data_IF_033199337120
#
_entry.id   IF_033199337120
#
_cell.length_a   1.000
_cell.length_b   1.000
_cell.length_c   1.000
_cell.angle_alpha   90.00
_cell.angle_beta   90.00
_cell.angle_gamma   90.00
#
_symmetry.space_group_name_H-M   'P 1'
#
loop_
_entity.id
_entity.type
_entity.pdbx_description
1 polymer ?
#
# COMPACT_ATOMS: atom_id res chain seq x y z
N UNK A 1 9.35 9.68 -0.44
CA UNK A 1 8.28 9.84 0.55
C UNK A 1 7.42 9.29 0.25
N UNK A 2 6.88 8.78 1.58
CA UNK A 2 6.05 7.08 1.76
C UNK A 2 4.29 8.26 1.15
N UNK A 3 3.78 9.13 0.98
CA UNK A 3 2.70 9.50 0.49
C UNK A 3 2.52 9.19 -1.58
N UNK A 4 3.68 9.00 -1.78
CA UNK A 4 4.23 8.92 -3.29
C UNK A 4 4.43 7.80 -3.71
N UNK A 5 4.98 6.77 -2.79
CA UNK A 5 5.04 5.21 -2.84
C UNK A 5 3.61 4.54 -2.28
N UNK A 6 2.76 4.78 -1.81
CA UNK A 6 1.40 4.93 -1.44
C UNK A 6 0.06 5.22 -3.12
N UNK A 7 0.19 6.43 -3.43
CA UNK A 7 -0.03 6.30 -4.76
C UNK A 7 0.44 5.45 -5.37
N UNK A 8 1.82 5.23 -5.82
CA UNK A 8 2.51 4.24 -6.99
C UNK A 8 2.05 2.75 -6.72
N UNK A 9 1.88 2.45 -5.77
CA UNK A 9 1.68 1.37 -5.17
C UNK A 9 0.20 0.66 -5.59
N UNK A 10 -0.51 2.16 -5.32
CA UNK A 10 -2.35 1.50 -5.57
C UNK A 10 -2.59 2.11 -7.34
N UNK A 11 -1.64 2.23 -7.88
CA UNK A 11 -2.18 2.10 -9.61
C UNK A 11 -1.34 0.93 -10.18
N UNK A 12 -1.09 -0.19 -9.10
CA UNK A 12 -0.50 -0.93 -9.91
C UNK A 12 0.65 -1.44 -10.64
N UNK A 13 1.36 -0.06 -11.06
CA UNK A 13 2.01 -0.51 -12.50
C UNK A 13 2.68 -1.65 -12.46
N UNK A 14 3.74 -2.28 -13.57
CA UNK A 14 4.21 -3.44 -13.66
C UNK A 14 5.93 -2.52 -14.17
N UNK A 15 6.63 -3.66 -13.60
CA UNK A 15 8.05 -2.60 -13.89
C UNK A 15 8.17 -2.06 -15.11
N UNK A 16 8.23 -2.20 -16.32
CA UNK A 16 8.38 -1.43 -17.53
C UNK A 16 7.23 -0.51 -17.45
N UNK A 17 5.87 -0.47 -16.96
CA UNK A 17 5.33 1.32 -17.13
C UNK A 17 5.80 2.19 -15.84
N UNK A 18 6.71 1.31 -14.63
CA UNK A 18 6.77 2.32 -14.06
C UNK A 18 8.62 2.86 -14.16
N UNK A 19 9.15 2.14 -14.48
CA UNK A 19 10.72 2.44 -15.53
C UNK A 19 9.95 3.86 -16.38
N UNK A 20 9.29 3.89 -17.26
CA UNK A 20 8.73 4.35 -18.18
C UNK A 20 8.58 5.79 -17.66
N UNK A 21 7.74 5.75 -16.40
CA UNK A 21 7.33 7.15 -15.42
C UNK A 21 7.95 7.72 -14.62
N UNK A 22 9.32 7.09 -14.15
CA UNK A 22 10.24 7.45 -13.41
C UNK A 22 11.59 7.60 -13.59
N UNK A 23 11.74 6.81 -14.96
CA UNK A 23 12.87 7.71 -15.34
C UNK A 23 14.06 6.43 -14.33
N UNK A 24 15.64 7.41 -14.21
CA UNK A 24 15.97 7.03 -13.92
C UNK A 24 15.61 7.75 -12.10
N UNK A 25 15.78 6.76 -10.73
CA UNK A 25 15.80 6.75 -9.62
C UNK A 25 16.82 7.96 -9.10
N UNK A 26 17.04 9.10 -8.67
CA UNK A 26 17.84 9.63 -7.79
C UNK A 26 18.01 9.26 -6.59
N UNK A 27 19.36 9.24 -5.98
CA UNK A 27 19.51 8.64 -4.47
C UNK A 27 20.20 10.22 -4.20
N UNK A 28 19.01 10.07 -2.83
CA UNK A 28 19.00 11.56 -2.09
C UNK A 28 19.60 11.09 -0.68
N UNK A 29 19.97 10.08 -0.66
CA UNK A 29 20.35 9.46 0.97
C UNK A 29 20.67 7.99 0.75
N UNK A 30 22.23 7.36 1.25
CA UNK A 30 22.29 5.77 1.13
C UNK A 30 20.89 5.08 1.17
N UNK A 31 19.95 5.69 1.93
CA UNK A 31 18.70 4.46 1.92
C UNK A 31 18.04 4.53 0.62
N UNK A 32 18.03 5.36 -0.06
CA UNK A 32 16.97 5.97 -0.84
C UNK A 32 17.30 4.65 -2.18
N UNK A 33 16.21 4.20 -2.54
CA UNK A 33 15.77 3.15 -3.35
C UNK A 33 16.14 3.93 -5.03
N UNK A 34 17.54 3.01 -5.25
CA UNK A 34 17.70 3.74 -6.74
C UNK A 34 17.79 2.56 -7.68
N UNK A 35 17.04 1.43 -7.45
CA UNK A 35 16.73 0.30 -8.35
C UNK A 35 14.94 0.05 -8.67
N UNK A 36 14.53 -0.34 -9.82
CA UNK A 36 13.03 -0.12 -10.23
C UNK A 36 12.72 -1.44 -9.72
N UNK A 37 13.59 -2.67 -9.72
CA UNK A 37 12.95 -4.17 -9.38
C UNK A 37 12.83 -4.00 -7.97
N UNK A 38 13.41 -3.17 -7.27
CA UNK A 38 13.67 -3.26 -6.17
C UNK A 38 12.58 -2.19 -5.46
N UNK A 39 12.31 -0.81 -5.87
CA UNK A 39 10.90 -0.24 -6.18
C UNK A 39 9.58 -0.78 -5.97
N UNK A 40 9.68 -1.64 -7.16
CA UNK A 40 8.60 -2.26 -7.76
C UNK A 40 8.44 -3.43 -6.13
N UNK A 41 9.37 -4.17 -6.15
CA UNK A 41 9.42 -5.02 -4.26
C UNK A 41 8.80 -4.22 -3.34
N UNK A 42 9.11 -3.32 -3.09
CA UNK A 42 8.46 -2.27 -2.14
C UNK A 42 7.34 -1.79 -2.19
N UNK A 43 6.50 -1.46 -3.66
CA UNK A 43 5.57 -1.37 -3.76
C UNK A 43 4.22 -2.37 -3.79
N UNK A 44 4.68 -3.73 -4.45
CA UNK A 44 4.16 -4.79 -3.80
C UNK A 44 3.64 -4.94 -2.02
N UNK A 45 5.13 -5.39 -1.89
CA UNK A 45 4.51 -4.91 0.04
C UNK A 45 3.71 -3.82 0.42
N UNK A 46 3.39 -2.67 0.10
CA UNK A 46 2.94 -1.96 0.82
C UNK A 46 1.66 -1.40 -0.02
N UNK A 47 1.50 -2.57 -1.07
CA UNK A 47 0.35 -2.95 -1.48
C UNK A 47 -0.81 -4.20 -0.25
N UNK A 48 0.01 -4.91 -0.09
CA UNK A 48 -0.01 -6.04 0.87
C UNK A 48 -0.57 -5.82 2.29
N UNK A 49 0.06 -4.80 2.77
CA UNK A 49 -0.34 -4.04 3.96
C UNK A 49 -0.92 -2.97 3.68
N UNK A 50 -1.32 -2.35 2.97
CA UNK A 50 -2.17 -1.47 2.83
C UNK A 50 -1.64 -0.46 3.11
N UNK A 51 -0.19 0.23 3.18
CA UNK A 51 0.57 1.63 3.70
C UNK A 51 1.79 1.33 3.23
N UNK A 52 2.17 2.54 2.97
CA UNK A 52 3.70 2.77 2.36
C UNK A 52 4.64 3.40 3.79
N UNK A 53 5.65 2.90 3.51
CA UNK A 53 7.09 3.30 4.78
C UNK A 53 7.90 4.50 3.94
N UNK A 54 8.32 4.88 4.45
CA UNK A 54 9.79 5.60 4.11
C UNK A 54 10.60 6.04 5.24
N UNK A 55 11.73 4.72 4.92
CA UNK A 55 12.78 5.08 6.12
C UNK A 55 14.05 5.63 5.70
N UNK A 56 13.90 6.95 6.20
CA UNK A 56 15.14 7.68 5.77
C UNK A 56 15.59 8.01 4.35
N UNK A 57 14.72 7.62 3.50
CA UNK A 57 15.20 7.81 1.86
C UNK A 57 15.35 8.90 1.48
N UNK A 58 14.45 9.62 1.77
CA UNK A 58 14.57 11.14 1.51
C UNK A 58 15.26 11.97 1.72
N UNK A 59 15.73 11.74 3.37
CA UNK A 59 16.31 12.63 4.25
C UNK A 59 16.43 11.67 5.62
N UNK A 60 18.16 12.13 5.84
CA UNK A 60 18.08 10.84 7.36
C UNK A 60 17.40 11.73 8.24
N UNK A 61 17.35 11.03 9.38
CA UNK A 61 16.30 10.92 10.81
C UNK A 61 15.00 11.32 10.38
N UNK A 62 14.65 11.41 9.17
CA UNK A 62 13.30 11.31 8.84
C UNK A 62 12.82 9.74 8.25
N UNK A 63 11.47 9.32 8.82
CA UNK A 63 10.65 8.34 8.82
C UNK A 63 9.52 8.69 8.46
N UNK A 64 8.80 8.07 7.23
CA UNK A 64 7.27 8.50 7.42
C UNK A 64 5.96 7.42 7.24
N UNK A 65 5.09 7.54 6.93
CA UNK A 65 3.86 6.46 6.75
C UNK A 65 3.23 7.58 5.70
N UNK A 66 2.41 6.04 4.72
CA UNK A 66 1.34 7.22 4.15
C UNK A 66 0.37 5.73 3.47
N UNK A 67 -0.65 6.18 3.31
CA UNK A 67 -1.50 5.25 2.75
C UNK A 67 -2.63 6.24 1.67
N UNK A 68 -3.10 5.23 0.88
CA UNK A 68 -3.96 5.77 -0.18
C UNK A 68 -5.67 6.61 0.32
N UNK A 69 -6.20 7.48 -0.81
CA UNK A 69 -7.18 8.08 -0.20
C UNK A 69 -8.09 7.38 -1.78
N UNK A 70 -8.73 6.29 -1.64
CA UNK A 70 -9.85 6.07 -2.98
C UNK A 70 -11.36 7.32 -3.03
N UNK A 71 -11.41 6.83 -3.99
CA UNK A 71 -12.72 7.96 -4.53
C UNK A 71 -13.90 6.18 -4.84
N UNK A 72 -15.23 6.92 -4.90
CA UNK A 72 -16.13 5.97 -5.19
C UNK A 72 -16.33 4.68 -6.61
N UNK A 73 -15.06 5.28 -7.27
CA UNK A 73 -14.99 4.02 -8.74
C UNK A 73 -13.77 3.57 -8.29
N UNK A 74 -12.68 3.36 -6.91
CA UNK A 74 -12.00 2.92 -6.38
C UNK A 74 -10.30 2.83 -6.74
N UNK A 75 -10.57 4.61 -7.85
CA UNK A 75 -9.30 4.87 -7.86
C UNK A 75 -8.01 5.87 -7.03
N UNK A 76 -7.26 5.34 -6.63
CA UNK A 76 -6.68 6.41 -5.24
C UNK A 76 -6.41 8.13 -6.37
N UNK A 77 -6.91 8.62 -5.25
CA UNK A 77 -7.16 10.18 -5.89
C UNK A 77 -6.05 11.17 -5.15
N UNK A 78 -6.17 10.55 -4.00
CA UNK A 78 -4.92 11.09 -3.19
C UNK A 78 -4.07 9.90 -1.96
N UNK A 79 -3.48 10.49 -1.24
CA UNK A 79 -2.88 9.69 -0.59
C UNK A 79 -2.57 10.61 1.22
N UNK A 80 -2.57 10.40 2.37
CA UNK A 80 -2.32 11.01 3.56
C UNK A 80 -0.78 10.15 4.04
N UNK A 81 0.12 11.23 4.04
CA UNK A 81 1.41 11.27 4.40
C UNK A 81 1.72 11.31 6.43
N UNK A 82 2.63 10.84 7.19
CA UNK A 82 2.90 11.41 8.03
C UNK A 82 3.86 10.98 8.21
N UNK A 83 5.00 12.30 8.70
CA UNK A 83 6.62 12.17 8.99
C UNK A 83 7.12 11.69 10.28
N UNK A 84 7.76 11.24 10.87
CA UNK A 84 7.93 10.88 12.06
C UNK A 84 9.56 10.84 12.27
N UNK A 85 10.01 11.23 13.25
CA UNK A 85 11.73 11.66 13.66
C UNK A 85 12.74 9.95 13.71
N UNK A 86 13.13 9.48 12.89
CA UNK A 86 13.90 8.06 12.64
C UNK A 86 13.60 7.71 14.13
N UNK A 87 14.56 8.22 15.30
CA UNK A 87 14.56 7.67 16.76
C UNK A 87 13.43 7.37 17.33
N UNK A 88 11.76 8.40 17.00
CA UNK A 88 10.65 7.93 17.19
C UNK A 88 9.73 6.89 16.48
N UNK A 89 10.37 6.60 15.56
CA UNK A 89 9.87 5.45 14.24
C UNK A 89 10.58 4.11 14.68
N UNK A 90 11.76 3.88 15.38
CA UNK A 90 12.40 2.77 15.89
C UNK A 90 11.64 2.44 17.13
N UNK A 91 11.07 3.46 17.60
CA UNK A 91 10.20 3.33 19.51
C UNK A 91 8.99 2.96 19.16
N UNK A 92 8.09 4.04 18.43
CA UNK A 92 6.93 3.60 18.14
C UNK A 92 6.75 2.00 17.68
N UNK A 93 6.09 1.42 18.03
CA UNK A 93 5.47 0.36 17.03
C UNK A 93 4.72 1.11 16.16
N UNK A 94 5.78 1.16 14.57
CA UNK A 94 5.22 1.90 13.54
C UNK A 94 4.31 1.07 13.16
N UNK A 95 3.65 0.08 13.10
CA UNK A 95 2.46 -1.12 13.34
C UNK A 95 1.05 0.22 13.50
N UNK A 96 1.45 0.54 14.79
CA UNK A 96 0.29 1.25 15.82
C UNK A 96 -0.01 2.46 14.89
N UNK A 97 0.85 3.34 14.57
CA UNK A 97 1.17 4.35 13.61
C UNK A 97 -0.07 3.97 12.22
N UNK A 98 0.76 2.93 11.69
CA UNK A 98 0.08 2.68 10.39
C UNK A 98 -1.10 2.16 10.58
N UNK A 99 -1.54 1.79 11.63
CA UNK A 99 -3.26 1.74 11.47
C UNK A 99 -3.67 3.02 11.64
N UNK A 100 -3.52 4.18 12.55
CA UNK A 100 -4.25 4.87 12.09
C UNK A 100 -4.23 5.92 10.99
N UNK A 101 -3.04 5.77 10.43
CA UNK A 101 -3.03 6.48 8.95
C UNK A 101 -4.02 5.87 8.37
N UNK A 102 -4.45 4.68 8.38
CA UNK A 102 -5.16 3.79 6.93
C UNK A 102 -6.35 4.01 8.01
N UNK A 103 -6.80 3.90 9.34
CA UNK A 103 -8.11 4.09 9.77
C UNK A 103 -8.47 5.81 9.25
N UNK A 104 -7.66 6.71 9.28
CA UNK A 104 -7.92 7.80 8.82
C UNK A 104 -8.49 7.78 7.29
N UNK A 105 -7.66 7.10 6.37
CA UNK A 105 -7.41 6.96 4.42
C UNK A 105 -8.95 6.34 4.36
N UNK A 106 -9.43 5.62 5.20
CA UNK A 106 -10.16 4.99 4.56
C UNK A 106 -11.24 5.80 5.29
N UNK A 107 -11.86 6.85 6.52
CA UNK A 107 -12.74 7.37 6.63
C UNK A 107 -12.78 8.29 5.24
N UNK A 108 -11.85 9.02 5.09
CA UNK A 108 -11.65 9.93 3.86
C UNK A 108 -12.59 9.42 2.82
N UNK A 109 -11.82 7.74 2.10
CA UNK A 109 -12.04 7.32 1.19
C UNK A 109 -13.53 7.14 1.11
N UNK A 110 -14.29 6.70 2.25
CA UNK A 110 -15.73 6.31 2.90
C UNK A 110 -16.49 7.98 2.49
N UNK A 111 -15.97 9.25 2.57
CA UNK A 111 -16.20 10.29 2.62
C UNK A 111 -16.64 10.49 1.28
N UNK A 112 -15.78 10.26 0.23
CA UNK A 112 -15.59 9.78 -1.66
C UNK A 112 -16.64 9.37 -1.70
N UNK A 113 -17.34 8.24 -1.20
CA UNK A 113 -18.20 7.37 -1.62
C UNK A 113 -17.68 5.63 -1.62
N UNK A 114 -16.40 5.53 -1.59
CA UNK A 114 -15.20 4.59 -1.54
C UNK A 114 -16.07 3.67 -0.60
N UNK A 115 -16.33 2.33 -1.33
CA UNK A 115 -16.64 1.17 -0.34
C UNK A 115 -16.49 -0.30 -0.38
N UNK A 116 -15.47 -0.35 0.80
CA UNK A 116 -14.77 -1.54 0.52
C UNK A 116 -15.97 -2.80 0.50
N UNK A 117 -16.27 -3.96 -1.21
CA UNK A 117 -16.56 -4.74 -0.97
C UNK A 117 -16.53 -5.82 -0.23
N UNK A 118 -17.59 -6.42 0.27
CA UNK A 118 -16.90 -8.02 1.35
C UNK A 118 -16.18 -8.67 0.12
N UNK A 119 -14.70 -9.41 0.78
CA UNK A 119 -14.29 -10.17 -0.12
C UNK A 119 -15.16 -11.11 -0.36
N UNK A 120 -15.11 -11.59 -1.75
CA UNK A 120 -16.22 -12.52 -2.65
C UNK A 120 -16.13 -13.90 -1.64
N UNK A 121 -17.54 -14.13 -1.07
CA UNK A 121 -17.69 -15.14 -0.43
C UNK A 121 -17.12 -16.58 -1.26
N UNK A 122 -16.16 -17.29 -1.09
CA UNK A 122 -15.50 -18.29 -1.55
C UNK A 122 -16.85 -19.63 -1.37
N UNK A 123 -17.74 -19.62 -2.76
CA UNK A 123 -18.88 -20.35 -2.47
C UNK A 123 -17.91 -22.30 -2.19
N UNK A 124 -17.70 -22.82 -1.06
CA UNK A 124 -17.31 -24.02 -0.83
C UNK A 124 -18.23 -24.63 -1.83
N UNK A 125 -17.76 -25.57 -2.70
CA UNK A 125 -18.35 -27.13 -3.30
C UNK A 125 -19.34 -27.15 -2.55
N UNK A 126 -20.91 -27.19 -2.65
CA UNK A 126 -21.49 -28.49 -1.80
C UNK A 126 -21.28 -29.70 -2.26
N UNK A 127 -21.53 -30.48 -1.29
CA UNK A 127 -20.63 -32.19 -1.04
C UNK A 127 -21.80 -32.70 -1.61
N UNK A 128 -21.12 -33.15 -3.04
CA UNK A 128 -21.64 -34.11 -4.24
C UNK A 128 -21.93 -35.23 -3.08
N UNK A 129 -23.43 -35.67 -2.43
CA UNK A 129 -23.99 -36.68 -2.45
C UNK A 129 -23.89 -37.59 -3.50
N UNK A 130 -23.43 -38.48 -3.69
CA UNK A 130 -22.84 -39.55 -4.71
C UNK A 130 -24.12 -40.45 -3.82
N UNK A 131 -25.56 -40.30 -3.96
CA UNK A 131 -26.37 -41.77 -4.34
C UNK A 131 -25.81 -43.00 -5.06
N UNK A 132 -25.53 -44.00 -3.75
CA UNK A 132 -25.27 -45.66 -3.94
C UNK A 132 -26.54 -45.56 -4.81
N UNK A 133 -26.54 -46.00 -6.02
CA UNK A 133 -27.17 -46.90 -6.70
C UNK A 133 -26.83 -48.84 -6.75
N UNK A 134 -27.97 -49.44 -5.76
CA UNK A 134 -28.33 -50.98 -5.53
C UNK A 134 -28.89 -51.26 -6.89
N UNK A 135 -27.82 -51.93 -7.75
CA UNK A 135 -28.31 -52.87 -8.70
C UNK A 135 -27.48 -53.96 -9.25
#
# INVERSE_FOLDING_TARGET
MASGKALLAAARLDVAALRQRLGTLVSHTPNSITDIDTLHAELERTRARGYAENREEWRRGVCGLGAPVFNARGDAVAALGMSVPSIRFARTQARGLAEQVMACTRDASGTLGYRVGPAPATRLPTPTTKSRRLE
#
